data_IF_226241064412
#
_entry.id   IF_226241064412
#
_cell.length_a   1.000
_cell.length_b   1.000
_cell.length_c   1.000
_cell.angle_alpha   90.00
_cell.angle_beta   90.00
_cell.angle_gamma   90.00
#
_symmetry.space_group_name_H-M   'P 1'
#
loop_
_entity.id
_entity.type
_entity.pdbx_description
1 polymer ?
#
# COMPACT_ATOMS: atom_id res chain seq x y z
N UNK A 1 -23.36 27.61 21.37
CA UNK A 1 -22.19 28.13 20.93
C UNK A 1 -21.56 27.20 19.83
N UNK A 2 -21.54 27.64 18.99
CA UNK A 2 -20.50 26.80 17.67
C UNK A 2 -18.84 26.74 18.15
N UNK A 3 -18.59 25.57 18.31
CA UNK A 3 -17.20 25.25 18.93
C UNK A 3 -16.05 26.22 17.78
N UNK A 4 -14.81 26.87 18.72
CA UNK A 4 -14.07 27.34 17.68
C UNK A 4 -13.34 26.06 17.29
N UNK A 5 -12.64 25.75 16.20
CA UNK A 5 -11.55 25.47 16.01
C UNK A 5 -10.07 25.19 15.97
N UNK A 6 -9.67 24.67 16.71
CA UNK A 6 -8.37 24.49 16.68
C UNK A 6 -7.08 24.08 15.99
N UNK A 7 -6.29 25.23 16.01
CA UNK A 7 -5.24 25.05 14.94
C UNK A 7 -4.07 24.68 16.12
N UNK A 8 -3.14 23.67 16.32
CA UNK A 8 -1.89 23.18 17.19
C UNK A 8 -0.56 23.22 16.24
N UNK A 9 0.08 24.16 15.97
CA UNK A 9 1.50 24.29 15.61
C UNK A 9 2.88 24.03 16.20
N UNK A 10 3.92 22.85 15.42
CA UNK A 10 4.68 22.51 15.99
C UNK A 10 5.83 22.93 15.12
N UNK A 11 7.00 22.67 15.88
CA UNK A 11 8.77 24.05 14.93
C UNK A 11 9.45 23.04 16.32
N UNK A 12 10.30 22.18 15.36
CA UNK A 12 11.84 21.59 16.10
C UNK A 12 12.67 22.39 15.87
N UNK A 13 12.55 23.71 15.06
CA UNK A 13 13.33 24.61 15.19
C UNK A 13 13.43 26.13 16.83
N UNK A 14 11.97 26.02 16.58
CA UNK A 14 11.55 27.66 17.18
C UNK A 14 10.61 27.08 18.51
N UNK A 15 10.08 25.84 18.20
CA UNK A 15 9.16 25.91 19.49
C UNK A 15 9.72 25.43 20.70
N UNK A 16 8.62 25.71 21.51
CA UNK A 16 9.38 25.03 22.71
C UNK A 16 7.72 24.36 24.01
N UNK A 17 7.80 23.13 24.21
CA UNK A 17 6.84 22.51 24.51
C UNK A 17 6.14 23.03 25.84
N UNK A 18 6.93 23.90 26.86
CA UNK A 18 5.77 24.98 27.40
C UNK A 18 5.16 25.71 26.96
N UNK A 19 4.88 25.94 25.64
CA UNK A 19 4.20 26.86 24.82
C UNK A 19 2.54 26.33 24.98
N UNK A 20 1.74 26.88 24.46
CA UNK A 20 0.66 26.41 24.00
C UNK A 20 0.17 25.71 22.84
N UNK A 21 1.03 26.08 21.89
CA UNK A 21 0.69 25.36 20.48
C UNK A 21 -0.49 26.03 19.58
N UNK A 22 -0.62 27.32 20.01
CA UNK A 22 -2.16 27.89 19.38
C UNK A 22 -1.97 29.01 18.55
N UNK A 23 -0.91 29.01 18.24
CA UNK A 23 0.14 30.34 17.23
C UNK A 23 1.14 29.82 16.66
N UNK A 24 1.91 30.12 15.54
CA UNK A 24 3.19 29.83 14.84
C UNK A 24 4.06 30.61 15.93
N UNK A 25 4.73 31.66 16.63
CA UNK A 25 4.98 31.94 17.46
C UNK A 25 5.08 31.54 19.08
N UNK A 26 3.54 30.84 19.26
CA UNK A 26 3.63 29.95 20.41
C UNK A 26 3.54 28.19 19.59
N UNK A 27 4.36 27.77 18.97
CA UNK A 27 4.30 26.63 18.46
C UNK A 27 4.90 25.52 19.89
N UNK A 28 4.82 24.25 19.93
CA UNK A 28 5.28 23.40 20.44
C UNK A 28 6.41 23.14 19.66
N UNK A 29 7.52 22.32 20.48
CA UNK A 29 9.01 21.66 20.34
C UNK A 29 8.95 20.58 19.67
N UNK A 30 8.00 19.64 20.35
CA UNK A 30 8.09 18.44 19.98
C UNK A 30 6.06 17.84 19.55
N UNK A 31 6.75 16.37 18.52
CA UNK A 31 5.77 15.70 18.10
C UNK A 31 4.41 15.09 19.18
N UNK A 32 5.48 14.95 20.58
CA UNK A 32 5.06 14.06 21.95
C UNK A 32 4.03 15.13 22.54
N UNK A 33 4.24 16.40 22.21
CA UNK A 33 2.77 17.04 22.80
C UNK A 33 1.46 16.88 21.88
N UNK A 34 1.49 16.66 20.86
CA UNK A 34 0.15 15.71 20.24
C UNK A 34 -0.26 14.65 20.35
N UNK A 35 1.01 13.79 20.22
CA UNK A 35 0.57 12.48 20.96
C UNK A 35 -0.58 12.35 21.73
N UNK A 36 -0.22 13.42 22.86
CA UNK A 36 -1.03 13.43 23.93
C UNK A 36 -2.60 14.01 24.23
N UNK A 37 -2.75 14.86 22.52
CA UNK A 37 -3.90 15.42 22.21
C UNK A 37 -5.25 14.44 21.77
N UNK A 38 -6.15 14.65 22.04
CA UNK A 38 -7.34 14.17 21.62
C UNK A 38 -8.20 15.30 20.39
N UNK A 39 -7.76 15.09 19.14
CA UNK A 39 -8.34 16.04 18.21
C UNK A 39 -9.89 16.05 17.72
N UNK A 40 -10.49 17.31 17.71
CA UNK A 40 -11.41 17.21 17.45
C UNK A 40 -11.90 17.56 16.12
N UNK A 41 -13.51 17.77 15.30
CA UNK A 41 -13.65 17.78 14.10
C UNK A 41 -13.04 19.48 13.95
N UNK A 42 -12.44 19.31 13.01
CA UNK A 42 -12.29 20.46 12.58
C UNK A 42 -10.84 21.32 13.19
N UNK A 43 -10.51 20.37 13.80
CA UNK A 43 -8.95 20.80 14.46
C UNK A 43 -7.70 20.66 13.24
N UNK A 44 -6.71 21.29 13.66
CA UNK A 44 -5.70 21.28 12.41
C UNK A 44 -4.85 20.81 13.55
N UNK A 45 -3.72 20.50 13.03
CA UNK A 45 -2.04 20.40 13.42
C UNK A 45 -0.93 20.26 11.94
N UNK A 46 -0.19 21.26 11.90
CA UNK A 46 0.36 22.16 11.19
C UNK A 46 2.07 21.82 11.71
N UNK A 47 3.02 21.84 10.87
CA UNK A 47 4.05 21.28 11.41
C UNK A 47 4.95 22.28 10.39
N UNK A 48 5.96 23.12 11.10
CA UNK A 48 6.72 23.95 10.60
C UNK A 48 7.64 23.59 9.47
N UNK A 49 7.84 24.28 7.92
CA UNK A 49 8.34 23.74 7.28
C UNK A 49 9.84 24.02 7.19
N UNK A 50 11.02 22.97 7.00
CA UNK A 50 12.12 23.16 7.50
C UNK A 50 12.19 22.44 8.50
N UNK A 51 11.46 21.94 9.37
CA UNK A 51 11.67 21.40 10.85
C UNK A 51 11.96 20.19 10.37
N UNK A 52 12.77 19.26 11.12
CA UNK A 52 13.34 17.76 11.59
C UNK A 52 12.84 17.38 12.71
N UNK A 53 12.17 16.23 12.52
CA UNK A 53 11.99 15.36 14.46
C UNK A 53 12.50 14.50 14.35
N UNK A 54 13.43 14.58 14.65
CA UNK A 54 14.49 13.13 14.72
C UNK A 54 13.89 12.09 16.10
N UNK A 55 13.95 11.37 15.96
CA UNK A 55 13.54 9.85 16.85
C UNK A 55 12.06 10.60 17.57
N UNK A 56 11.42 10.60 16.48
CA UNK A 56 10.13 11.31 17.19
C UNK A 56 9.10 10.77 16.24
N UNK A 57 7.96 10.83 16.28
CA UNK A 57 6.74 9.57 15.74
C UNK A 57 5.12 10.41 16.35
N UNK A 58 4.40 10.54 15.36
CA UNK A 58 3.29 11.14 15.29
C UNK A 58 1.76 10.40 15.21
N UNK A 59 1.44 10.17 16.73
CA UNK A 59 0.22 9.30 16.63
C UNK A 59 -0.75 9.99 16.72
N UNK A 60 -2.06 10.03 15.96
CA UNK A 60 -3.11 10.88 15.91
C UNK A 60 -3.85 10.03 16.65
N UNK A 61 -4.64 10.99 17.69
CA UNK A 61 -6.28 10.90 17.74
C UNK A 61 -7.37 11.86 17.78
N UNK A 62 -8.69 10.83 17.94
CA UNK A 62 -9.40 11.99 17.50
C UNK A 62 -10.31 11.48 16.26
N UNK A 63 -11.27 12.02 15.91
CA UNK A 63 -12.50 11.99 14.65
C UNK A 63 -12.86 13.07 13.79
N UNK A 64 -12.56 13.21 12.97
CA UNK A 64 -13.12 14.40 12.35
C UNK A 64 -14.51 13.93 11.73
N UNK A 65 -15.60 15.41 11.01
CA UNK A 65 -16.72 14.86 10.64
C UNK A 65 -16.76 15.42 9.31
N UNK A 66 -17.58 14.68 8.17
CA UNK A 66 -18.09 14.97 6.64
C UNK A 66 -17.65 16.32 6.52
N UNK A 67 -18.56 17.59 7.27
CA UNK A 67 -18.42 18.66 7.54
C UNK A 67 -16.95 19.34 7.61
N UNK A 68 -16.35 19.11 8.92
CA UNK A 68 -15.32 19.33 9.88
C UNK A 68 -14.21 18.40 9.86
N UNK A 69 -13.20 18.09 9.23
CA UNK A 69 -12.24 17.65 8.82
C UNK A 69 -10.70 17.45 9.73
N UNK A 70 -10.47 16.43 10.20
CA UNK A 70 -9.16 17.00 10.96
C UNK A 70 -8.17 17.25 9.77
N UNK A 71 -7.08 17.91 10.08
CA UNK A 71 -6.15 18.03 9.47
C UNK A 71 -4.76 18.05 9.83
N UNK A 72 -3.60 17.55 9.25
CA UNK A 72 -2.51 17.36 9.63
C UNK A 72 -1.40 17.59 8.13
N UNK A 73 -1.09 18.37 8.32
CA UNK A 73 -0.01 19.67 7.26
C UNK A 73 1.35 20.36 7.80
N UNK A 74 1.29 20.74 6.97
CA UNK A 74 2.51 21.87 7.19
C UNK A 74 2.17 23.49 7.21
N UNK A 75 3.29 24.24 7.67
CA UNK A 75 2.59 25.93 7.88
C UNK A 75 4.23 26.65 7.33
N UNK A 76 4.49 27.76 7.02
CA UNK A 76 5.26 28.33 6.86
C UNK A 76 6.05 27.76 5.33
N UNK A 77 6.92 28.74 4.94
CA UNK A 77 7.96 28.12 3.38
C UNK A 77 8.99 27.53 3.74
N UNK A 78 9.34 26.80 2.74
CA UNK A 78 10.12 26.12 2.54
C UNK A 78 10.30 24.42 2.39
N UNK A 79 11.29 23.86 2.45
CA UNK A 79 10.93 22.19 2.58
C UNK A 79 9.85 21.60 3.61
N UNK A 80 9.41 20.22 3.09
CA UNK A 80 8.20 19.98 3.78
C UNK A 80 8.76 19.68 5.28
N UNK A 81 8.36 19.93 6.05
CA UNK A 81 8.69 19.01 7.50
C UNK A 81 8.83 17.61 7.45
N UNK A 82 9.79 17.05 7.80
CA UNK A 82 10.26 15.73 7.88
C UNK A 82 10.10 15.13 9.61
N UNK A 83 9.17 14.10 9.61
CA UNK A 83 9.42 12.77 10.63
C UNK A 83 10.32 12.34 10.59
N UNK A 84 11.57 11.64 11.40
CA UNK A 84 12.53 10.78 11.37
C UNK A 84 12.24 10.06 12.25
N UNK A 85 11.28 8.82 12.33
CA UNK A 85 11.22 7.83 13.18
C UNK A 85 11.99 7.32 14.22
N UNK A 86 12.75 6.49 13.28
CA UNK A 86 14.12 5.74 13.52
C UNK A 86 13.39 4.37 14.63
N UNK A 87 12.41 4.02 14.36
CA UNK A 87 12.09 2.60 15.04
C UNK A 87 10.96 3.01 16.31
N UNK A 88 10.70 4.33 16.74
CA UNK A 88 10.00 4.73 17.62
C UNK A 88 8.68 4.68 17.04
N UNK A 89 7.95 5.35 18.17
CA UNK A 89 6.18 4.87 17.84
C UNK A 89 5.89 3.90 17.93
N UNK A 90 6.31 2.63 18.56
CA UNK A 90 5.84 1.34 18.85
C UNK A 90 4.69 0.84 19.10
N UNK A 91 3.73 0.05 18.57
CA UNK A 91 2.10 -0.05 18.91
C UNK A 91 2.10 -1.69 18.42
N UNK A 92 1.17 -2.39 19.49
CA UNK A 92 0.70 -4.12 18.99
C UNK A 92 -0.41 -4.10 17.99
N UNK A 93 0.18 -4.67 16.43
CA UNK A 93 -0.91 -5.23 15.51
C UNK A 93 -1.49 -6.67 16.28
N UNK A 94 -2.87 -7.58 16.33
CA UNK A 94 -3.33 -8.17 16.06
C UNK A 94 -4.22 -8.14 15.38
N UNK A 95 -4.50 -9.36 14.64
CA UNK A 95 -5.73 -9.67 13.66
C UNK A 95 -6.60 -10.58 14.09
N UNK A 96 -6.57 -10.74 16.04
CA UNK A 96 -6.89 -11.46 17.04
C UNK A 96 -7.16 -13.45 16.22
N UNK A 97 -6.65 -13.53 15.21
CA UNK A 97 -6.42 -15.14 14.77
C UNK A 97 -5.61 -15.36 13.93
N UNK A 98 -5.09 -16.36 13.65
CA UNK A 98 -3.83 -17.12 12.87
C UNK A 98 -4.60 -16.42 11.26
N UNK A 99 -3.49 -15.74 10.17
CA UNK A 99 -4.37 -15.78 8.87
C UNK A 99 -4.42 -16.96 8.09
N UNK A 100 -4.64 -17.11 6.77
CA UNK A 100 -4.82 -18.22 5.63
C UNK A 100 -3.55 -18.90 5.69
N UNK A 101 -2.44 -18.29 5.76
CA UNK A 101 -0.78 -19.44 5.85
C UNK A 101 -0.50 -19.48 7.44
N UNK A 102 -0.41 -20.52 7.54
CA UNK A 102 0.82 -20.44 8.81
C UNK A 102 2.17 -19.76 9.07
N UNK A 103 2.84 -19.46 7.99
CA UNK A 103 3.50 -18.55 7.90
C UNK A 103 3.39 -17.24 7.43
N UNK A 104 2.33 -16.70 8.00
CA UNK A 104 1.72 -15.43 7.90
C UNK A 104 2.06 -15.09 9.39
N UNK A 105 3.00 -13.83 9.63
CA UNK A 105 3.31 -13.08 10.92
C UNK A 105 1.42 -12.54 11.00
N UNK A 106 0.81 -12.29 11.88
CA UNK A 106 -0.64 -12.07 12.28
C UNK A 106 -0.34 -11.06 13.60
N UNK A 107 0.23 -11.08 14.31
CA UNK A 107 0.33 -10.23 15.27
C UNK A 107 1.64 -10.00 15.84
N UNK A 108 2.51 -8.50 16.35
CA UNK A 108 3.48 -8.52 16.82
C UNK A 108 3.57 -7.00 17.01
N UNK A 109 5.00 -6.65 17.74
CA UNK A 109 5.17 -4.87 17.72
C UNK A 109 5.65 -4.56 16.07
N UNK A 110 5.21 -3.53 15.73
CA UNK A 110 5.03 -2.47 15.08
C UNK A 110 5.66 -1.29 15.33
N UNK A 111 6.59 -0.75 14.56
CA UNK A 111 6.89 0.58 14.48
C UNK A 111 6.23 1.61 13.48
N UNK A 112 5.32 2.81 13.78
CA UNK A 112 4.75 3.62 12.45
C UNK A 112 4.98 5.11 12.41
N UNK A 113 5.98 5.69 11.53
CA UNK A 113 6.20 7.50 11.85
C UNK A 113 5.12 8.21 12.18
N UNK A 114 3.88 7.86 11.25
CA UNK A 114 2.69 8.02 11.78
C UNK A 114 1.45 7.57 11.55
N UNK A 115 0.69 6.83 12.49
CA UNK A 115 -0.20 6.41 12.77
C UNK A 115 -1.41 7.40 13.18
N UNK A 116 -2.66 6.63 12.25
CA UNK A 116 -3.56 7.21 12.39
C UNK A 116 -4.60 5.95 12.42
N UNK A 117 -4.66 5.86 13.88
CA UNK A 117 -5.50 4.33 14.74
C UNK A 117 -7.26 5.11 14.84
N UNK A 118 -8.56 4.29 14.31
CA UNK A 118 -9.58 4.72 14.68
C UNK A 118 -9.74 5.80 14.70
N UNK A 119 -9.18 6.56 13.33
CA UNK A 119 -9.08 8.12 12.74
C UNK A 119 -10.11 8.03 11.68
N UNK A 120 -10.84 9.05 11.52
CA UNK A 120 -11.56 9.49 10.03
C UNK A 120 -12.24 10.49 9.93
N UNK A 121 -12.47 11.00 8.12
CA UNK A 121 -12.16 12.64 7.95
C UNK A 121 -11.05 13.40 7.93
N UNK A 122 -10.06 12.97 8.13
CA UNK A 122 -8.76 13.16 8.06
C UNK A 122 -8.35 13.63 6.53
N UNK A 123 -7.64 14.43 6.41
CA UNK A 123 -6.37 14.74 5.72
C UNK A 123 -5.01 14.78 6.19
N UNK A 124 -4.54 14.54 5.79
CA UNK A 124 -2.73 14.39 5.94
C UNK A 124 -2.11 14.92 4.86
N UNK A 125 -1.37 15.69 4.77
CA UNK A 125 -0.48 16.24 3.52
C UNK A 125 0.59 17.10 3.76
N UNK A 126 1.51 17.28 3.03
CA UNK A 126 3.02 18.20 2.60
C UNK A 126 3.86 17.96 3.77
N UNK A 127 3.96 16.14 4.12
CA UNK A 127 4.98 15.55 4.70
C UNK A 127 5.91 14.72 4.34
N UNK A 128 7.41 14.82 4.88
CA UNK A 128 8.37 13.88 4.43
C UNK A 128 8.65 12.83 5.98
N UNK A 129 8.18 11.61 5.41
CA UNK A 129 8.28 10.69 6.55
C UNK A 129 9.47 9.24 6.44
N UNK A 130 9.96 9.06 7.18
CA UNK A 130 10.97 8.15 6.83
C UNK A 130 10.74 7.37 8.50
N UNK A 131 11.12 5.85 8.46
CA UNK A 131 10.99 4.89 9.70
C UNK A 131 12.56 4.01 9.35
N UNK A 132 14.19 4.63 9.48
CA UNK A 132 14.81 4.17 8.93
C UNK A 132 15.62 2.46 10.44
N UNK A 133 16.34 2.07 9.90
CA UNK A 133 17.06 1.12 11.13
C UNK A 133 17.91 0.86 10.00
N UNK A 134 19.34 0.88 11.06
CA UNK A 134 20.87 0.63 10.61
C UNK A 134 20.96 -0.55 9.89
N UNK A 135 20.01 -1.48 9.33
CA UNK A 135 20.60 -2.65 8.89
C UNK A 135 21.35 -2.30 7.36
N UNK A 136 21.75 -3.22 7.08
CA UNK A 136 22.93 -3.21 6.16
C UNK A 136 23.34 -4.08 5.42
N UNK A 137 22.28 -5.67 5.74
CA UNK A 137 22.19 -6.83 5.00
C UNK A 137 21.13 -7.68 4.40
N UNK A 138 20.56 -8.23 3.70
CA UNK A 138 19.40 -8.93 3.37
C UNK A 138 19.37 -10.09 4.55
N UNK A 139 20.09 -10.63 5.66
CA UNK A 139 20.15 -11.33 6.67
C UNK A 139 19.22 -10.60 7.60
N UNK A 140 19.73 -9.82 7.51
CA UNK A 140 19.19 -8.19 8.90
C UNK A 140 18.01 -8.06 8.44
N UNK A 141 17.34 -8.23 7.64
CA UNK A 141 15.70 -7.93 7.04
C UNK A 141 14.99 -8.96 7.23
N UNK A 142 15.85 -10.21 7.04
CA UNK A 142 14.68 -11.78 7.20
C UNK A 142 14.68 -12.09 8.84
N UNK A 143 15.62 -11.46 9.36
CA UNK A 143 15.64 -12.07 10.79
C UNK A 143 14.26 -12.15 11.84
N UNK A 144 13.98 -13.36 11.99
CA UNK A 144 12.65 -13.42 12.93
C UNK A 144 12.21 -12.60 13.92
N UNK A 145 13.05 -11.95 14.63
CA UNK A 145 12.92 -11.01 15.37
C UNK A 145 13.07 -9.40 14.81
N UNK A 146 13.16 -8.95 13.84
CA UNK A 146 12.80 -7.50 13.47
C UNK A 146 11.68 -6.91 13.38
N UNK A 147 11.48 -5.90 14.14
CA UNK A 147 10.62 -5.20 13.92
C UNK A 147 9.88 -4.88 12.56
N UNK A 148 8.68 -5.13 12.24
CA UNK A 148 7.80 -3.84 11.11
C UNK A 148 7.58 -3.06 10.82
N UNK A 149 8.10 -2.09 10.38
CA UNK A 149 8.52 -1.09 10.40
C UNK A 149 7.44 0.35 9.03
N UNK A 150 6.57 1.34 9.79
CA UNK A 150 5.88 1.74 8.52
C UNK A 150 5.80 3.24 8.17
N UNK A 151 6.02 3.76 7.14
CA UNK A 151 5.78 5.28 7.53
C UNK A 151 4.51 5.68 8.25
N UNK A 152 3.33 5.48 7.45
CA UNK A 152 1.72 5.86 7.63
C UNK A 152 1.27 4.41 7.54
N UNK A 153 0.60 3.78 8.92
CA UNK A 153 0.05 3.24 9.07
C UNK A 153 -1.23 3.70 9.74
N UNK A 154 -2.56 3.07 8.82
CA UNK A 154 -3.98 3.28 9.36
C UNK A 154 -4.70 2.28 9.64
N UNK A 155 -5.33 2.45 10.92
CA UNK A 155 -5.60 1.04 11.22
C UNK A 155 -7.29 1.36 11.60
N UNK A 156 -7.97 0.32 10.96
CA UNK A 156 -9.42 0.53 11.60
C UNK A 156 -9.42 -0.58 13.09
N UNK A 157 -10.44 -0.23 13.72
CA UNK A 157 -10.00 -1.49 15.11
C UNK A 157 -11.21 -1.06 15.63
N UNK A 158 -11.73 -0.34 16.21
CA UNK A 158 -12.05 0.02 17.23
C UNK A 158 -13.72 0.77 16.98
N UNK A 159 -13.28 1.73 16.03
CA UNK A 159 -13.53 2.54 14.73
C UNK A 159 -14.82 2.19 13.90
N UNK A 160 -15.85 1.13 13.71
CA UNK A 160 -16.58 0.38 12.67
C UNK A 160 -16.00 0.87 11.65
N UNK A 161 -16.98 1.29 10.96
CA UNK A 161 -16.82 1.84 9.09
C UNK A 161 -15.85 3.23 9.50
N UNK A 162 -14.68 2.94 8.84
CA UNK A 162 -13.96 4.61 8.42
C UNK A 162 -13.79 5.53 7.68
N UNK A 163 -14.39 6.73 7.61
CA UNK A 163 -14.76 7.47 6.36
C UNK A 163 -13.59 8.40 6.11
N UNK A 164 -13.39 8.62 4.68
CA UNK A 164 -12.67 9.65 4.12
C UNK A 164 -11.24 9.76 4.80
N UNK A 165 -11.00 9.12 4.64
CA UNK A 165 -9.42 9.31 4.78
C UNK A 165 -8.68 9.70 3.64
N UNK A 166 -7.39 10.73 3.77
CA UNK A 166 -7.23 11.57 2.32
C UNK A 166 -5.63 11.32 2.76
N UNK A 167 -4.79 11.00 1.98
CA UNK A 167 -2.82 11.13 2.35
C UNK A 167 -2.57 11.63 0.77
N UNK A 168 -2.36 12.70 0.67
CA UNK A 168 -1.81 13.54 -0.28
C UNK A 168 -0.69 14.26 -0.57
N UNK A 169 0.34 14.51 -1.65
CA UNK A 169 1.60 15.00 -1.35
C UNK A 169 2.52 14.80 -0.30
N UNK A 170 2.75 13.46 -0.02
CA UNK A 170 3.06 12.85 1.03
C UNK A 170 4.68 12.40 0.89
N UNK A 171 5.94 12.57 1.27
CA UNK A 171 7.09 11.43 0.46
C UNK A 171 7.47 10.92 2.06
N UNK A 172 7.26 9.66 1.61
CA UNK A 172 7.49 8.23 2.60
C UNK A 172 9.02 7.63 1.68
N UNK A 173 9.49 7.13 2.70
CA UNK A 173 11.17 6.98 1.80
C UNK A 173 11.85 6.27 3.05
N UNK A 174 12.52 5.21 2.92
CA UNK A 174 14.10 4.93 3.82
C UNK A 174 13.14 4.22 4.85
N UNK A 175 12.03 3.58 4.88
CA UNK A 175 11.22 2.81 5.44
C UNK A 175 12.30 0.98 5.83
N UNK A 176 12.65 0.69 6.81
CA UNK A 176 13.67 -0.53 6.53
C UNK A 176 13.21 -1.83 8.14
N UNK A 177 11.90 -1.89 7.13
CA UNK A 177 11.39 -3.38 8.49
C UNK A 177 11.41 -4.38 7.78
N UNK A 178 11.02 -5.64 8.04
CA UNK A 178 11.47 -6.73 7.66
C UNK A 178 10.64 -7.15 6.11
N UNK A 179 11.52 -7.40 5.28
CA UNK A 179 10.87 -7.62 3.79
C UNK A 179 10.16 -8.44 3.97
N UNK A 180 10.04 -9.34 4.53
CA UNK A 180 9.05 -10.87 3.94
C UNK A 180 7.91 -10.72 4.63
N UNK A 181 7.95 -10.06 5.98
CA UNK A 181 6.53 -10.18 6.50
C UNK A 181 5.22 -9.46 5.73
N UNK A 182 4.50 -9.88 5.11
CA UNK A 182 3.65 -9.81 4.33
C UNK A 182 2.14 -9.08 4.64
N UNK A 183 1.62 -9.42 5.91
CA UNK A 183 0.03 -8.98 6.38
C UNK A 183 0.41 -7.94 7.38
N UNK A 184 1.72 -8.05 8.53
CA UNK A 184 2.02 -6.95 9.25
C UNK A 184 1.87 -5.59 8.57
N UNK A 185 2.16 -4.24 9.29
CA UNK A 185 2.28 -2.50 8.79
C UNK A 185 3.96 -2.54 8.45
N UNK A 186 3.91 -2.78 7.18
CA UNK A 186 5.62 -3.04 6.87
C UNK A 186 5.63 -2.40 5.58
N UNK A 187 6.16 -1.31 5.70
CA UNK A 187 6.29 -0.24 4.14
C UNK A 187 5.81 0.73 4.30
N UNK A 188 5.71 1.52 3.15
CA UNK A 188 5.49 3.40 2.73
C UNK A 188 4.18 3.54 3.62
N UNK A 189 3.08 3.43 2.95
CA UNK A 189 1.38 3.56 3.48
C UNK A 189 0.80 2.26 3.41
N UNK A 190 0.66 1.66 4.59
CA UNK A 190 -0.23 0.44 4.80
C UNK A 190 -1.25 0.95 5.83
N UNK A 191 -2.60 0.22 5.12
CA UNK A 191 -3.74 0.21 5.81
C UNK A 191 -4.30 -1.15 5.71
N UNK A 192 -4.96 -1.42 7.26
CA UNK A 192 -5.29 -2.48 7.77
C UNK A 192 -6.18 -2.20 8.51
N UNK A 193 -7.46 -3.82 8.19
CA UNK A 193 -8.61 -3.76 9.42
C UNK A 193 -8.48 -5.09 10.47
N UNK A 194 -8.03 -4.85 11.78
CA UNK A 194 -8.37 -5.56 13.16
C UNK A 194 -9.30 -6.00 13.51
N UNK A 195 -9.34 -7.08 14.09
CA UNK A 195 -10.28 -7.88 15.11
C UNK A 195 -11.16 -6.78 15.87
N UNK A 196 -12.46 -5.92 15.96
CA UNK A 196 -12.61 -5.31 17.00
C UNK A 196 -12.60 -6.21 18.52
N UNK A 197 -12.38 -4.89 19.63
CA UNK A 197 -12.71 -5.79 20.62
C UNK A 197 -13.95 -6.22 21.05
N UNK A 198 -15.00 -5.26 20.88
CA UNK A 198 -16.69 -5.69 20.92
C UNK A 198 -17.39 -5.52 19.24
N UNK A 199 -17.13 -6.19 18.22
CA UNK A 199 -17.64 -6.09 17.37
C UNK A 199 -19.12 -5.84 17.41
N UNK A 200 -19.98 -6.52 17.92
CA UNK A 200 -21.24 -6.20 18.04
C UNK A 200 -21.84 -4.68 18.55
N UNK A 201 -20.93 -4.22 19.22
CA UNK A 201 -20.78 -2.49 19.75
C UNK A 201 -20.33 -1.53 18.78
N UNK A 202 -19.27 -1.50 18.27
CA UNK A 202 -18.35 -0.94 17.11
C UNK A 202 -18.71 -1.35 16.08
N UNK A 203 -19.30 -2.34 15.30
CA UNK A 203 -19.40 -2.53 13.75
C UNK A 203 -18.09 -3.29 13.80
N UNK A 204 -18.51 -4.02 12.00
CA UNK A 204 -17.01 -4.49 11.47
C UNK A 204 -16.43 -2.90 11.34
N UNK A 205 -15.20 -3.48 11.84
CA UNK A 205 -13.86 -2.85 11.40
C UNK A 205 -13.58 -2.82 9.57
N UNK A 206 -13.65 -1.29 8.90
CA UNK A 206 -13.61 -1.60 7.94
C UNK A 206 -13.39 -0.04 7.15
N UNK A 207 -12.88 0.32 5.86
CA UNK A 207 -13.12 1.50 5.23
C UNK A 207 -13.96 1.95 4.16
N UNK A 208 -14.47 2.92 4.35
CA UNK A 208 -15.49 3.38 2.98
C UNK A 208 -14.93 5.15 2.83
N UNK A 209 -14.30 4.98 1.92
CA UNK A 209 -13.82 6.48 1.29
C UNK A 209 -12.34 6.78 1.39
N UNK A 210 -11.49 5.84 0.74
CA UNK A 210 -9.92 6.33 0.77
C UNK A 210 -9.26 6.76 -0.27
N UNK A 211 -8.89 8.36 0.04
CA UNK A 211 -7.86 8.45 -1.45
C UNK A 211 -6.10 8.78 -1.20
N UNK A 212 -5.50 8.17 -1.97
CA UNK A 212 -4.01 8.58 -1.24
C UNK A 212 -3.37 9.03 -3.35
N UNK A 213 -3.03 10.25 -2.95
CA UNK A 213 -2.47 10.67 -4.52
C UNK A 213 -1.64 11.69 -4.03
N UNK A 214 -0.68 11.93 -5.54
CA UNK A 214 0.35 13.17 -5.26
C UNK A 214 1.85 12.42 -4.42
N UNK A 215 1.33 11.02 -4.06
CA UNK A 215 2.80 10.72 -2.71
C UNK A 215 3.96 9.84 -3.92
N UNK A 216 4.85 10.10 -3.01
CA UNK A 216 5.92 9.38 -3.26
C UNK A 216 6.99 8.66 -2.63
N UNK A 217 6.54 7.35 -2.75
CA UNK A 217 7.10 5.97 -1.65
C UNK A 217 8.19 5.97 -2.49
N UNK A 218 9.28 5.85 -1.75
CA UNK A 218 10.77 4.95 -1.96
C UNK A 218 11.96 4.62 -1.07
N UNK A 219 12.12 3.43 -1.51
CA UNK A 219 13.01 2.19 -0.65
C UNK A 219 12.53 1.99 0.80
N UNK A 220 11.56 1.32 0.20
CA UNK A 220 10.45 1.08 1.43
C UNK A 220 10.62 -0.43 1.75
N UNK A 221 10.64 -1.12 2.77
CA UNK A 221 10.68 -2.46 2.85
C UNK A 221 9.87 -3.84 2.02
N UNK A 222 8.69 -3.30 1.98
CA UNK A 222 8.13 -4.70 1.78
C UNK A 222 6.50 -3.64 0.67
N UNK A 223 5.94 -3.60 1.02
CA UNK A 223 4.88 -2.29 0.83
C UNK A 223 4.93 -1.12 -0.01
N UNK A 224 5.17 -0.59 -0.82
CA UNK A 224 4.96 0.79 -1.84
C UNK A 224 3.46 1.59 -0.79
N UNK A 225 2.62 0.71 -1.08
CA UNK A 225 1.00 1.75 -0.87
C UNK A 225 0.26 0.00 -0.65
N UNK A 226 -0.28 -0.43 0.35
CA UNK A 226 -1.21 -1.47 0.26
C UNK A 226 -2.25 -0.55 0.91
N UNK A 227 -3.47 -0.67 0.83
CA UNK A 227 -4.60 -0.89 0.82
C UNK A 227 -5.66 -1.87 1.16
N UNK A 228 -5.69 -2.04 2.89
CA UNK A 228 -7.58 -2.53 3.59
C UNK A 228 -6.78 -4.33 3.21
N UNK A 229 -5.54 -4.83 4.09
CA UNK A 229 -5.68 -6.30 4.49
C UNK A 229 -6.67 -6.22 6.13
N UNK A 230 -7.79 -7.65 5.97
CA UNK A 230 -9.06 -7.37 7.30
C UNK A 230 -8.71 -8.64 7.68
N UNK A 231 -8.86 -8.29 9.13
CA UNK A 231 -9.34 -9.75 9.55
C UNK A 231 -10.25 -10.59 9.25
N UNK A 232 -11.44 -10.06 8.37
CA UNK A 232 -12.53 -10.94 7.61
C UNK A 232 -12.27 -11.65 6.67
N UNK A 233 -10.61 -11.46 6.01
CA UNK A 233 -10.58 -12.52 5.01
C UNK A 233 -10.47 -13.31 4.74
N UNK A 234 -11.52 -14.50 5.94
CA UNK A 234 -11.94 -15.67 5.36
C UNK A 234 -13.43 -15.10 4.31
N UNK A 235 -14.07 -14.33 4.53
CA UNK A 235 -15.62 -14.22 3.71
C UNK A 235 -15.03 -13.75 2.13
N UNK A 236 -13.92 -13.80 2.01
CA UNK A 236 -13.64 -13.35 0.25
C UNK A 236 -12.68 -15.06 -0.37
N UNK A 237 -12.76 -15.81 0.68
CA UNK A 237 -12.28 -17.30 -0.05
C UNK A 237 -13.27 -18.21 -0.93
N UNK A 238 -14.50 -17.44 -1.54
CA UNK A 238 -15.06 -18.03 -2.62
C UNK A 238 -14.70 -17.25 -3.84
N UNK A 239 -15.35 -17.85 -5.03
CA UNK A 239 -15.43 -17.15 -6.35
C UNK A 239 -16.47 -16.52 -6.47
N UNK A 240 -16.36 -15.74 -7.31
CA UNK A 240 -17.57 -14.59 -7.75
C UNK A 240 -18.34 -14.50 -6.54
N UNK A 241 -17.34 -13.63 -5.53
CA UNK A 241 -18.57 -13.36 -4.39
C UNK A 241 -19.29 -11.92 -4.82
N UNK A 242 -20.58 -12.10 -3.85
CA UNK A 242 -21.17 -11.05 -4.09
C UNK A 242 -21.32 -9.76 -3.56
N UNK A 243 -21.86 -8.77 -4.54
CA UNK A 243 -21.13 -7.16 -3.69
C UNK A 243 -21.64 -6.74 -2.57
N UNK A 244 -22.44 -7.47 -2.10
CA UNK A 244 -23.07 -7.54 -0.58
C UNK A 244 -22.10 -7.92 0.35
N UNK A 245 -21.49 -8.66 -0.02
CA UNK A 245 -20.22 -9.42 1.00
C UNK A 245 -19.09 -8.13 1.38
N UNK A 246 -18.84 -7.74 -0.49
CA UNK A 246 -17.93 -6.58 0.20
C UNK A 246 -18.59 -5.28 0.63
N UNK A 247 -19.56 -4.66 0.49
CA UNK A 247 -20.19 -3.57 1.25
C UNK A 247 -20.16 -3.89 2.49
N UNK A 248 -20.66 -5.16 3.07
CA UNK A 248 -20.42 -5.41 4.43
C UNK A 248 -18.98 -5.64 5.24
N UNK A 249 -18.34 -6.39 4.45
CA UNK A 249 -17.06 -6.81 4.68
C UNK A 249 -16.04 -6.40 4.59
N UNK A 250 -16.20 -5.79 3.67
CA UNK A 250 -14.73 -5.31 2.61
C UNK A 250 -14.52 -3.49 2.49
N UNK A 251 -13.76 -3.01 1.51
CA UNK A 251 -13.47 -1.27 1.74
C UNK A 251 -14.30 -1.50 0.45
N UNK A 252 -14.45 0.15 0.69
CA UNK A 252 -15.61 1.09 -0.83
C UNK A 252 -14.81 2.10 -0.94
N UNK A 253 -14.86 2.80 -1.73
CA UNK A 253 -14.54 4.34 -2.47
C UNK A 253 -13.19 4.46 -2.18
N UNK A 254 -12.01 3.36 -2.61
CA UNK A 254 -11.03 2.81 -2.44
C UNK A 254 -10.35 3.90 -4.13
N UNK A 255 -9.69 4.84 -3.77
CA UNK A 255 -9.03 5.40 -5.06
C UNK A 255 -7.48 5.81 -4.48
N UNK A 256 -6.40 5.65 -5.71
CA UNK A 256 -5.05 5.50 -5.28
C UNK A 256 -4.36 5.84 -6.70
N UNK A 257 -4.10 7.21 -6.65
CA UNK A 257 -3.77 7.71 -7.90
C UNK A 257 -2.49 8.87 -7.82
N UNK A 258 -2.26 9.17 -9.46
CA UNK A 258 -0.61 9.85 -9.37
C UNK A 258 0.15 10.14 -8.73
N UNK A 259 0.76 8.43 -7.55
CA UNK A 259 1.19 7.96 -7.03
C UNK A 259 2.69 7.46 -7.65
N UNK A 260 4.27 8.07 -7.89
CA UNK A 260 5.36 7.03 -7.79
C UNK A 260 5.33 6.75 -6.25
N UNK A 261 5.69 5.05 -7.23
CA UNK A 261 6.65 3.95 -5.99
C UNK A 261 7.86 3.60 -6.65
N UNK A 262 8.88 3.77 -5.75
CA UNK A 262 10.38 3.33 -6.61
C UNK A 262 10.77 2.11 -5.83
N UNK A 263 11.24 1.15 -5.37
CA UNK A 263 12.67 -0.09 -4.89
C UNK A 263 11.65 0.05 -3.27
N UNK A 264 10.14 -0.05 -3.71
CA UNK A 264 9.51 -1.26 -2.77
C UNK A 264 10.51 -2.23 -2.73
N UNK A 265 10.66 -3.20 -1.62
CA UNK A 265 11.06 -4.82 -1.55
C UNK A 265 10.21 -5.07 -1.40
N UNK A 266 9.10 -5.31 -1.88
CA UNK A 266 8.15 -6.35 -2.66
C UNK A 266 6.89 -5.55 -3.56
N UNK A 267 5.86 -5.63 -3.04
CA UNK A 267 4.67 -4.93 -3.97
C UNK A 267 4.61 -3.45 -3.64
N UNK A 268 4.45 -2.71 -5.09
CA UNK A 268 4.14 -1.63 -4.98
C UNK A 268 2.98 -0.97 -4.90
N UNK A 269 1.91 -0.85 -5.25
CA UNK A 269 0.36 -0.90 -5.10
C UNK A 269 -0.80 -2.09 -5.12
N UNK A 270 -1.04 -1.89 -3.96
CA UNK A 270 -2.05 -2.98 -3.97
C UNK A 270 -3.26 -2.72 -3.33
N UNK A 271 -4.60 -2.49 -3.91
CA UNK A 271 -5.46 -2.78 -3.01
C UNK A 271 -6.58 -3.78 -2.84
N UNK A 272 -6.37 -4.07 -1.57
CA UNK A 272 -7.24 -5.34 -0.59
C UNK A 272 -8.43 -5.62 -0.65
N UNK A 273 -9.11 -6.34 -0.35
CA UNK A 273 -10.98 -6.54 -0.35
C UNK A 273 -11.93 -5.40 -0.46
N UNK A 274 -11.39 -4.77 -1.78
CA UNK A 274 -12.52 -3.78 -2.07
C UNK A 274 -13.41 -4.28 -3.28
N UNK A 275 -14.59 -3.32 -3.33
CA UNK A 275 -15.27 -3.00 -4.01
C UNK A 275 -15.27 -1.66 -4.80
N UNK A 276 -14.65 -2.26 -6.21
CA UNK A 276 -14.61 -1.08 -7.15
C UNK A 276 -13.59 -0.42 -6.89
N UNK A 277 -12.06 -0.76 -6.80
CA UNK A 277 -11.52 0.26 -6.16
C UNK A 277 -10.51 0.85 -7.57
N UNK A 278 -10.44 2.34 -7.66
CA UNK A 278 -9.70 2.99 -8.89
C UNK A 278 -8.43 3.36 -8.28
N UNK A 279 -7.35 2.59 -9.39
CA UNK A 279 -5.90 2.76 -9.01
C UNK A 279 -5.44 3.20 -10.28
N UNK A 280 -5.25 4.81 -10.68
CA UNK A 280 -5.29 5.37 -11.84
C UNK A 280 -3.44 6.47 -11.84
N UNK A 281 -3.01 6.13 -13.41
CA UNK A 281 -1.69 7.19 -13.30
C UNK A 281 -0.64 6.93 -12.33
N UNK A 282 -0.24 5.88 -12.14
CA UNK A 282 0.40 5.29 -11.23
C UNK A 282 1.97 5.17 -12.06
N UNK A 283 3.00 5.59 -11.30
CA UNK A 283 4.25 4.52 -11.94
C UNK A 283 4.37 3.89 -10.88
N UNK A 284 5.22 2.44 -10.55
CA UNK A 284 6.31 1.79 -10.37
C UNK A 284 7.22 1.58 -10.91
N UNK A 285 8.49 1.57 -10.01
CA UNK A 285 9.47 1.27 -10.52
C UNK A 285 10.57 0.38 -9.70
N UNK A 286 11.28 -0.19 -10.28
CA UNK A 286 12.23 -1.00 -9.61
C UNK A 286 12.09 -1.80 -8.36
N UNK A 287 10.53 -2.70 -8.34
CA UNK A 287 10.15 -3.06 -6.77
C UNK A 287 10.72 -4.84 -7.02
N UNK A 288 10.15 -5.21 -6.03
CA UNK A 288 10.92 -6.39 -5.52
C UNK A 288 12.63 -6.97 -5.65
N UNK A 289 13.43 -5.27 -5.85
CA UNK A 289 14.84 -5.86 -6.23
C UNK A 289 15.55 -6.01 -4.23
N UNK A 290 14.44 -5.98 -3.57
CA UNK A 290 15.38 -6.47 -2.25
C UNK A 290 14.77 -7.85 -1.74
N UNK A 291 14.01 -8.77 -2.32
CA UNK A 291 14.17 -9.99 -2.57
C UNK A 291 15.51 -10.78 -2.65
N UNK A 292 15.61 -11.63 -1.67
CA UNK A 292 16.97 -12.49 -1.90
C UNK A 292 16.03 -14.25 -1.65
N UNK A 293 16.59 -14.78 -2.13
CA UNK A 293 16.19 -16.66 -2.13
C UNK A 293 17.16 -17.19 -1.12
N UNK A 294 18.59 -16.14 -1.32
CA UNK A 294 19.44 -17.13 -0.29
C UNK A 294 19.04 -17.16 1.37
N UNK A 295 18.36 -15.70 1.66
CA UNK A 295 17.83 -15.33 2.38
C UNK A 295 16.90 -16.57 3.36
N UNK A 296 15.87 -16.78 2.47
CA UNK A 296 14.93 -17.86 2.58
C UNK A 296 15.00 -18.90 3.39
N UNK A 297 14.71 -19.44 4.31
CA UNK A 297 15.48 -21.08 4.48
C UNK A 297 14.22 -21.79 4.69
N UNK A 298 13.40 -21.19 4.74
CA UNK A 298 12.21 -22.04 4.73
C UNK A 298 11.40 -22.42 4.22
N UNK A 299 10.68 -23.63 3.38
CA UNK A 299 9.88 -23.44 2.43
C UNK A 299 8.59 -23.02 2.38
N UNK A 300 8.22 -23.74 3.62
CA UNK A 300 6.76 -22.19 4.52
C UNK A 300 6.63 -21.07 3.67
N UNK A 301 7.95 -20.64 3.91
CA UNK A 301 8.19 -19.29 4.16
C UNK A 301 8.15 -18.49 2.90
N UNK A 302 7.78 -19.47 2.01
CA UNK A 302 7.53 -19.11 -0.04
C UNK A 302 6.63 -17.97 -0.26
N UNK A 303 5.61 -17.71 0.83
CA UNK A 303 4.29 -16.61 0.79
C UNK A 303 4.95 -15.10 0.73
N UNK A 304 6.27 -15.03 1.45
CA UNK A 304 6.73 -13.95 1.79
C UNK A 304 7.44 -13.29 0.68
N UNK A 305 7.86 -14.27 -0.15
CA UNK A 305 8.98 -14.11 -1.40
C UNK A 305 7.91 -13.60 -2.92
N UNK A 306 7.08 -13.71 -2.71
CA UNK A 306 5.65 -13.47 -3.65
C UNK A 306 5.95 -11.97 -3.90
N UNK A 307 5.74 -11.13 -4.65
CA UNK A 307 5.31 -9.75 -5.19
C UNK A 307 5.76 -9.59 -6.49
N UNK A 308 4.42 -9.02 -6.84
CA UNK A 308 3.90 -8.03 -8.12
C UNK A 308 4.29 -6.61 -8.26
N UNK A 309 3.80 -5.59 -9.25
CA UNK A 309 3.88 -4.19 -8.89
C UNK A 309 2.63 -3.65 -8.33
N UNK A 310 1.88 -3.61 -9.57
CA UNK A 310 0.55 -3.44 -9.45
C UNK A 310 -0.77 -4.02 -9.79
N UNK A 311 -1.27 -4.57 -8.64
CA UNK A 311 -2.04 -5.32 -8.61
C UNK A 311 -3.07 -5.60 -7.42
N UNK A 312 -4.49 -5.92 -7.63
CA UNK A 312 -5.92 -5.93 -6.37
C UNK A 312 -5.59 -7.28 -5.88
N UNK A 313 -5.54 -7.42 -4.35
CA UNK A 313 -6.03 -8.80 -3.71
C UNK A 313 -7.09 -9.01 -3.41
N UNK A 314 -7.65 -10.03 -4.13
CA UNK A 314 -9.73 -10.58 -3.84
C UNK A 314 -10.06 -8.79 -4.01
N UNK A 315 -10.00 -8.71 -4.67
CA UNK A 315 -10.81 -7.16 -5.17
C UNK A 315 -12.20 -7.30 -6.16
N UNK A 316 -13.42 -6.79 -6.21
CA UNK A 316 -13.97 -7.03 -7.21
C UNK A 316 -14.53 -5.94 -7.78
N UNK A 317 -14.49 -5.89 -9.02
CA UNK A 317 -14.25 -5.20 -10.59
C UNK A 317 -13.95 -3.86 -10.15
N UNK A 318 -12.19 -4.25 -9.42
CA UNK A 318 -10.98 -3.82 -9.27
C UNK A 318 -10.55 -2.96 -10.76
N UNK A 319 -10.40 -1.74 -11.15
CA UNK A 319 -10.11 -0.86 -12.06
C UNK A 319 -8.25 -0.12 -12.04
N UNK A 320 -8.17 -0.63 -13.10
CA UNK A 320 -6.18 -0.29 -13.55
C UNK A 320 -6.13 0.37 -14.69
N UNK A 321 -5.80 1.84 -14.91
CA UNK A 321 -5.75 2.65 -15.88
C UNK A 321 -4.77 3.54 -15.83
N UNK A 322 -3.89 3.84 -16.79
CA UNK A 322 -2.59 4.55 -16.91
C UNK A 322 -2.05 4.28 -16.49
N UNK A 323 -1.42 3.18 -16.11
CA UNK A 323 -0.79 2.97 -14.86
C UNK A 323 0.90 2.63 -15.83
N UNK A 324 2.19 3.23 -15.11
CA UNK A 324 3.31 2.35 -15.56
C UNK A 324 3.88 1.82 -14.71
N UNK A 325 5.27 0.41 -15.16
CA UNK A 325 5.53 -0.67 -14.18
C UNK A 325 6.65 -0.21 -15.56
N UNK A 326 7.61 -0.25 -14.23
CA UNK A 326 9.52 -0.54 -15.03
C UNK A 326 10.14 -1.68 -13.56
N UNK A 327 10.75 -2.49 -14.75
CA UNK A 327 12.19 -2.88 -13.70
C UNK A 327 11.59 -3.67 -12.35
N UNK A 328 10.65 -4.19 -12.73
CA UNK A 328 10.15 -5.85 -11.65
C UNK A 328 10.88 -6.69 -11.21
N UNK A 329 11.28 -7.11 -10.86
CA UNK A 329 12.34 -8.32 -10.00
C UNK A 329 12.00 -9.47 -10.50
N UNK A 330 12.29 -10.52 -10.99
CA UNK A 330 11.62 -11.98 -10.92
C UNK A 330 11.86 -12.50 -9.07
N UNK A 331 10.63 -12.71 -8.58
CA UNK A 331 10.86 -13.33 -6.94
C UNK A 331 10.57 -14.95 -6.92
N UNK A 332 9.55 -15.45 -7.71
CA UNK A 332 8.54 -16.40 -8.53
C UNK A 332 7.57 -15.55 -9.34
N UNK A 333 7.18 -14.23 -8.73
CA UNK A 333 5.97 -13.79 -9.55
C UNK A 333 7.02 -12.77 -10.06
N UNK A 334 6.90 -11.46 -9.95
CA UNK A 334 7.77 -10.44 -10.48
C UNK A 334 7.35 -9.80 -11.64
N UNK A 335 5.73 -9.92 -11.63
CA UNK A 335 5.05 -9.48 -12.83
C UNK A 335 4.80 -8.00 -12.58
N UNK A 336 4.22 -6.98 -13.91
CA UNK A 336 3.93 -5.64 -14.31
C UNK A 336 2.64 -5.51 -13.29
N UNK A 337 1.83 -6.22 -13.60
CA UNK A 337 0.54 -6.79 -13.08
C UNK A 337 0.00 -7.73 -12.62
N UNK A 338 -0.90 -8.09 -11.84
CA UNK A 338 -1.20 -9.29 -11.68
C UNK A 338 -2.79 -9.39 -11.49
N UNK A 339 -3.88 -10.09 -11.26
CA UNK A 339 -4.90 -10.13 -10.97
C UNK A 339 -5.15 -11.30 -10.30
N UNK A 340 -4.93 -11.05 -9.04
CA UNK A 340 -4.80 -12.28 -7.68
C UNK A 340 -6.36 -12.50 -7.12
N UNK A 341 -6.72 -13.65 -7.47
CA UNK A 341 -7.99 -13.55 -6.58
C UNK A 341 -8.94 -12.98 -6.87
N UNK A 342 -9.16 -12.11 -7.61
CA UNK A 342 -10.60 -11.25 -8.08
C UNK A 342 -11.06 -11.72 -9.37
N UNK A 343 -12.36 -10.87 -9.17
CA UNK A 343 -13.39 -10.89 -9.88
C UNK A 343 -13.60 -9.82 -10.48
N UNK A 344 -13.30 -9.59 -11.61
CA UNK A 344 -14.29 -8.86 -12.68
C UNK A 344 -12.73 -7.64 -13.14
N UNK A 345 -11.52 -7.89 -12.76
CA UNK A 345 -10.39 -6.89 -12.57
C UNK A 345 -10.45 -6.33 -13.92
N UNK A 346 -10.39 -5.14 -14.32
CA UNK A 346 -10.35 -4.47 -15.63
C UNK A 346 -8.34 -4.01 -15.16
N UNK A 347 -7.61 -3.87 -16.52
CA UNK A 347 -6.44 -3.56 -16.76
C UNK A 347 -6.59 -3.00 -18.00
N UNK A 348 -6.35 -1.30 -18.64
CA UNK A 348 -6.50 -0.57 -19.82
C UNK A 348 -5.74 0.11 -19.58
N UNK A 349 -5.38 1.10 -21.02
CA UNK A 349 -4.20 1.96 -21.08
C UNK A 349 -3.16 2.07 -20.08
N UNK A 350 -2.48 0.72 -19.67
CA UNK A 350 -1.55 0.69 -18.85
C UNK A 350 -0.27 0.40 -19.88
N UNK A 351 0.99 0.69 -19.51
CA UNK A 351 2.48 0.67 -19.94
C UNK A 351 3.27 -0.41 -18.76
N UNK A 352 3.86 -1.27 -19.55
CA UNK A 352 4.71 -2.39 -18.76
C UNK A 352 5.96 -2.29 -19.53
N UNK A 353 7.41 -2.02 -19.05
CA UNK A 353 8.51 -2.65 -19.40
C UNK A 353 9.32 -3.12 -18.42
N UNK A 354 10.19 -3.93 -19.50
CA UNK A 354 11.63 -4.85 -18.76
C UNK A 354 11.07 -5.47 -17.56
N UNK A 355 9.66 -5.97 -17.22
CA UNK A 355 9.87 -6.80 -15.64
C UNK A 355 9.83 -7.95 -15.93
N UNK A 356 10.91 -8.68 -15.53
CA UNK A 356 11.39 -9.79 -15.04
C UNK A 356 10.91 -11.12 -15.22
N UNK A 357 9.52 -10.69 -14.31
CA UNK A 357 8.64 -12.09 -14.73
C UNK A 357 7.37 -11.90 -15.40
N UNK A 358 7.48 -11.12 -16.36
CA UNK A 358 5.91 -10.65 -17.34
C UNK A 358 5.49 -9.40 -16.94
N UNK A 359 4.55 -9.49 -18.29
CA UNK A 359 3.77 -7.88 -18.10
C UNK A 359 2.35 -8.22 -16.81
N UNK A 360 1.63 -9.43 -17.63
CA UNK A 360 0.48 -9.67 -16.33
C UNK A 360 0.46 -11.08 -16.30
N UNK A 361 0.04 -11.57 -14.55
CA UNK A 361 -0.44 -12.71 -14.48
C UNK A 361 -2.03 -12.75 -14.06
N UNK A 362 -2.60 -14.20 -14.47
CA UNK A 362 -4.17 -14.06 -13.48
C UNK A 362 -4.04 -14.74 -12.44
N UNK A 363 -3.89 -15.10 -11.76
CA UNK A 363 -3.66 -15.23 -10.26
C UNK A 363 -4.93 -16.42 -9.37
N UNK A 364 -4.26 -17.58 -9.45
CA UNK A 364 -5.34 -18.44 -9.05
C UNK A 364 -6.83 -18.51 -9.32
N UNK A 365 -7.22 -19.39 -8.94
CA UNK A 365 -9.17 -20.06 -9.59
C UNK A 365 -9.70 -19.44 -9.18
N UNK A 366 -9.72 -18.16 -8.30
CA UNK A 366 -10.84 -17.49 -8.31
C UNK A 366 -10.36 -16.26 -8.77
N UNK A 367 -9.60 -16.04 -9.72
CA UNK A 367 -9.38 -14.68 -10.88
C UNK A 367 -9.94 -15.14 -12.23
N UNK A 368 -11.80 -14.85 -11.71
CA UNK A 368 -12.19 -14.95 -12.78
C UNK A 368 -13.13 -13.46 -13.49
N UNK A 369 -13.31 -13.18 -14.70
CA UNK A 369 -14.33 -12.76 -15.31
C UNK A 369 -12.88 -11.45 -15.60
N UNK A 370 -11.91 -11.91 -15.64
CA UNK A 370 -10.59 -10.61 -15.69
C UNK A 370 -10.19 -9.93 -17.09
N UNK A 371 -10.13 -8.93 -17.41
CA UNK A 371 -9.98 -7.99 -18.86
C UNK A 371 -8.41 -7.59 -18.55
N UNK A 372 -7.73 -8.13 -19.71
CA UNK A 372 -6.68 -7.15 -19.86
C UNK A 372 -6.99 -6.32 -21.23
N UNK A 373 -6.86 -5.44 -21.41
CA UNK A 373 -7.01 -4.70 -22.71
C UNK A 373 -6.49 -3.45 -23.36
N UNK A 374 -5.88 -2.92 -24.36
CA UNK A 374 -5.71 -2.05 -24.93
C UNK A 374 -4.09 -1.60 -24.14
N UNK A 375 -3.58 -2.10 -23.21
CA UNK A 375 -2.54 -2.14 -22.59
C UNK A 375 -1.65 -1.90 -23.77
N UNK A 376 0.16 -1.52 -23.26
CA UNK A 376 1.47 -2.12 -24.44
C UNK A 376 2.18 -2.82 -23.23
N UNK A 377 3.09 -3.59 -23.77
CA UNK A 377 4.17 -4.14 -23.03
C UNK A 377 5.13 -4.34 -23.74
N UNK A 378 6.52 -3.50 -23.13
CA UNK A 378 7.59 -3.40 -23.65
C UNK A 378 8.60 -4.29 -23.21
N UNK A 379 9.45 -5.35 -24.18
CA UNK A 379 10.75 -5.91 -23.44
C UNK A 379 10.34 -6.50 -22.21
N UNK A 380 9.09 -6.83 -21.87
CA UNK A 380 8.61 -7.58 -20.87
C UNK A 380 9.21 -9.33 -20.42
N UNK A 381 10.42 -9.85 -19.38
CA UNK A 381 11.21 -11.07 -19.78
C UNK A 381 10.75 -12.20 -19.41
N UNK A 382 9.89 -12.27 -18.47
CA UNK A 382 9.62 -14.08 -17.73
C UNK A 382 8.51 -14.26 -18.60
N UNK A 383 8.32 -14.07 -20.02
CA UNK A 383 6.87 -14.60 -20.42
C UNK A 383 5.99 -13.63 -19.88
N UNK A 384 5.09 -12.74 -21.51
CA UNK A 384 3.65 -11.75 -21.44
C UNK A 384 3.18 -12.25 -20.89
N UNK A 385 2.31 -13.20 -20.62
CA UNK A 385 1.04 -13.63 -19.78
C UNK A 385 1.17 -14.90 -19.13
N UNK A 386 0.94 -14.68 -17.80
CA UNK A 386 0.98 -16.07 -16.58
C UNK A 386 -0.41 -16.45 -16.52
N UNK A 387 -1.51 -17.28 -16.94
CA UNK A 387 -2.51 -18.09 -16.71
C UNK A 387 -2.49 -18.92 -15.21
N UNK A 388 -2.09 -18.64 -14.70
CA UNK A 388 -1.66 -19.12 -13.07
C UNK A 388 -2.96 -19.83 -12.37
N UNK A 389 -3.81 -20.92 -13.22
CA UNK A 389 -4.74 -21.38 -12.28
C UNK A 389 -6.04 -21.68 -12.54
N UNK A 390 -5.90 -19.79 -13.45
CA UNK A 390 -7.23 -19.06 -13.51
C UNK A 390 -8.05 -19.61 -14.19
N UNK A 391 -9.53 -19.54 -14.50
CA UNK A 391 -10.43 -20.32 -15.41
C UNK A 391 -10.86 -19.51 -16.59
N UNK A 392 -10.48 -18.12 -16.25
CA UNK A 392 -11.28 -17.31 -18.01
C UNK A 392 -10.86 -16.01 -17.74
N UNK A 393 -9.62 -15.88 -18.47
CA UNK A 393 -9.09 -14.44 -18.70
C UNK A 393 -9.53 -13.82 -20.60
N UNK A 394 -9.76 -12.47 -20.38
CA UNK A 394 -9.66 -11.82 -21.61
C UNK A 394 -8.63 -11.16 -21.75
N UNK A 395 -7.37 -11.25 -22.95
CA UNK A 395 -6.48 -10.53 -23.29
C UNK A 395 -6.77 -9.95 -24.49
N UNK A 396 -7.08 -8.86 -24.83
CA UNK A 396 -7.39 -8.36 -25.98
C UNK A 396 -7.16 -6.63 -26.46
N UNK A 397 -7.02 -6.38 -27.50
CA UNK A 397 -6.54 -5.18 -28.16
C UNK A 397 -5.37 -4.64 -27.56
N UNK A 398 -4.62 -5.53 -26.94
CA UNK A 398 -2.94 -5.39 -26.65
C UNK A 398 -1.77 -4.92 -27.61
N UNK A 399 -0.77 -4.19 -27.30
CA UNK A 399 0.40 -4.54 -28.25
C UNK A 399 1.58 -5.03 -27.09
N UNK A 400 1.99 -5.94 -27.95
CA UNK A 400 3.18 -6.62 -26.93
C UNK A 400 4.53 -6.66 -28.06
N UNK A 401 5.72 -5.61 -27.42
CA UNK A 401 6.77 -5.29 -28.11
C UNK A 401 7.45 -6.55 -27.66
N UNK A 402 8.34 -7.69 -27.83
CA UNK A 402 8.55 -8.84 -27.15
C UNK A 402 9.76 -9.50 -28.32
N UNK A 403 10.79 -9.83 -27.26
CA UNK A 403 12.36 -10.52 -27.90
C UNK A 403 11.26 -11.81 -28.22
N UNK A 404 12.38 -12.41 -29.05
CA UNK A 404 11.96 -13.67 -30.15
C UNK A 404 11.92 -15.11 -28.69
N UNK A 405 12.96 -14.58 -27.98
CA UNK A 405 12.68 -15.91 -27.37
C UNK A 405 11.90 -15.99 -26.14
N UNK A 406 11.30 -14.74 -25.65
CA UNK A 406 10.23 -14.59 -24.83
C UNK A 406 8.96 -15.19 -25.21
N UNK A 407 8.38 -16.41 -24.22
CA UNK A 407 7.42 -16.84 -24.79
C UNK A 407 6.19 -15.77 -24.65
N UNK A 408 5.44 -16.15 -25.07
CA UNK A 408 3.67 -14.84 -25.02
C UNK A 408 2.83 -15.06 -23.80
N UNK A 409 2.83 -16.86 -23.61
CA UNK A 409 2.40 -17.45 -22.90
C UNK A 409 3.83 -17.98 -21.16
N UNK A 410 3.39 -17.41 -20.47
CA UNK A 410 4.82 -18.22 -19.57
C UNK A 410 4.45 -19.61 -19.48
N UNK A 411 5.59 -20.68 -19.50
CA UNK A 411 5.93 -22.07 -19.94
C UNK A 411 5.69 -22.56 -18.83
N UNK A 412 5.69 -22.41 -17.18
CA UNK A 412 5.38 -22.58 -15.91
C UNK A 412 4.56 -22.45 -15.28
N UNK A 413 3.61 -21.41 -15.85
CA UNK A 413 2.29 -20.91 -15.72
C UNK A 413 1.23 -21.65 -16.73
N UNK A 414 0.84 -22.83 -17.05
CA UNK A 414 0.17 -22.92 -18.20
C UNK A 414 -0.90 -23.85 -17.61
N UNK A 415 -1.37 -23.52 -16.95
CA UNK A 415 -2.14 -24.51 -16.15
C UNK A 415 -3.66 -23.77 -16.10
N UNK A 416 -3.84 -22.50 -16.23
CA UNK A 416 -5.05 -21.61 -16.14
C UNK A 416 -5.45 -21.52 -17.83
N UNK A 417 -6.92 -20.81 -17.92
CA UNK A 417 -7.24 -20.60 -19.41
C UNK A 417 -6.88 -18.99 -19.74
N UNK A 418 -6.72 -18.57 -20.84
CA UNK A 418 -6.86 -17.15 -21.08
C UNK A 418 -7.22 -17.03 -22.75
N UNK A 419 -8.36 -16.29 -22.84
CA UNK A 419 -8.79 -16.04 -24.48
C UNK A 419 -7.68 -14.67 -24.99
N UNK A 420 -7.53 -14.75 -26.36
CA UNK A 420 -6.15 -13.98 -26.82
C UNK A 420 -7.17 -13.32 -28.41
N UNK A 421 -7.65 -12.25 -27.86
CA UNK A 421 -8.32 -11.28 -29.24
C UNK A 421 -7.51 -10.02 -30.00
N UNK A 422 -7.46 -9.97 -30.96
CA UNK A 422 -7.00 -8.66 -31.93
C UNK A 422 -5.72 -8.48 -31.35
N UNK A 423 -4.73 -8.82 -30.30
CA UNK A 423 -3.42 -8.86 -29.96
C UNK A 423 -2.37 -8.12 -30.71
N UNK A 424 -1.69 -6.86 -31.18
CA UNK A 424 -0.74 -7.08 -31.78
C UNK A 424 0.83 -7.26 -31.43
N UNK A 425 1.27 -7.91 -31.97
CA UNK A 425 2.85 -8.91 -31.11
C UNK A 425 4.09 -8.26 -32.43
N UNK A 426 4.56 -7.40 -31.86
CA UNK A 426 5.98 -6.98 -32.59
C UNK A 426 6.76 -7.58 -31.91
N UNK A 427 8.23 -8.29 -32.62
CA UNK A 427 9.50 -8.76 -32.40
C UNK A 427 10.40 -7.77 -32.17
N UNK A 428 11.08 -7.54 -30.98
CA UNK A 428 12.17 -6.21 -31.08
C UNK A 428 13.35 -6.74 -31.38
N UNK A 429 14.11 -5.81 -32.65
CA UNK A 429 15.30 -5.81 -33.16
C UNK A 429 16.27 -6.14 -32.30
N UNK A 430 17.37 -6.63 -32.81
CA UNK A 430 18.69 -7.21 -31.45
C UNK A 430 19.44 -5.42 -31.55
N UNK A 431 18.72 -4.48 -32.49
CA UNK A 431 19.45 -3.02 -32.47
C UNK A 431 18.83 -2.28 -31.55
N UNK A 432 17.67 -2.48 -31.29
CA UNK A 432 16.39 -1.83 -30.45
C UNK A 432 16.62 -2.00 -28.96
N UNK A 433 17.70 -3.17 -28.57
CA UNK A 433 18.04 -3.12 -26.60
C UNK A 433 18.70 -2.42 -25.80
#
# INVERSE_FOLDING_TARGET
>A
MSRKFKTYYVSSTNGDDCNNGEAPETAFGSLGRINNLELNPGDRVLLERGSVFENQYLHIKGRGTGSDRIEIGAYGEGTMPCIHSNGTGIWYQDYGAPLDSPSHVYKGEVSSALLLYDVEYILVHDLIITNSSPYTTMEEYAAPHKMDRTGIAVVAKNGGTLHDITIRNVWVHDVTGNVYNKHMNNGGIYMTALTPDNEEKTGIARYDGITIENCTVWRVSRWGIAVGYTYQHQKFSGVELDEETFRKYGHENVIIRNCYVSRAGGDAITPMYSLEPLTEHNIADSCAKEMNDSVYRYPEDRMGKVAAAIWPWKCKNARFCYNEVTDTRLNQDGMAYDADSGDGTLYEYNYSRSNEGGCIMFCMEEAVHNIFRKNISYDDLGGIISPACNPDALVTENEFHMRREVPLIRESMQDGTVTLKNNKITIIKEDEK
#
